data_IF_935348620007
#
_entry.id   IF_935348620007
#
_cell.length_a   1.000
_cell.length_b   1.000
_cell.length_c   1.000
_cell.angle_alpha   90.00
_cell.angle_beta   90.00
_cell.angle_gamma   90.00
#
_symmetry.space_group_name_H-M   'P 1'
#
loop_
_entity.id
_entity.type
_entity.pdbx_description
1 polymer ?
#
# COMPACT_ATOMS: atom_id res chain seq x y z
N UNK A 1 4.84 3.13 5.61
CA UNK A 1 4.42 3.21 4.23
C UNK A 1 3.05 4.22 4.15
N UNK A 2 2.25 3.46 4.88
CA UNK A 2 0.47 4.35 4.38
C UNK A 2 0.15 5.31 4.63
N UNK A 3 0.46 5.71 5.13
CA UNK A 3 0.34 7.51 5.62
C UNK A 3 1.18 8.44 4.11
N UNK A 4 2.47 8.08 3.80
CA UNK A 4 3.22 8.30 2.66
C UNK A 4 2.52 8.20 1.35
N UNK A 5 1.54 6.75 1.43
CA UNK A 5 0.73 6.05 0.54
C UNK A 5 -0.74 7.23 -0.02
N UNK A 6 -1.03 7.74 0.95
CA UNK A 6 -1.92 8.42 1.31
C UNK A 6 -2.11 10.12 1.02
N UNK A 7 -1.18 10.48 1.19
CA UNK A 7 -0.58 11.51 0.58
C UNK A 7 -0.01 11.81 -0.96
N UNK A 8 0.81 10.85 -1.06
CA UNK A 8 0.99 10.50 -2.43
C UNK A 8 -0.55 10.75 -3.22
N UNK A 9 -1.37 9.84 -3.03
CA UNK A 9 -2.88 9.72 -3.73
C UNK A 9 -3.74 10.91 -3.60
N UNK A 10 -2.89 11.85 -2.61
CA UNK A 10 -4.05 13.22 -2.40
C UNK A 10 -3.35 14.01 -2.93
N UNK A 11 -2.10 14.04 -3.19
CA UNK A 11 -1.19 14.57 -4.42
C UNK A 11 -1.24 14.48 -6.16
N UNK A 12 -0.65 15.22 -6.96
CA UNK A 12 -0.30 14.78 -8.23
C UNK A 12 0.89 14.16 -8.09
N UNK A 13 0.69 13.09 -9.41
CA UNK A 13 2.04 12.56 -9.56
C UNK A 13 3.39 13.30 -9.72
N UNK A 14 4.45 13.06 -8.56
CA UNK A 14 6.01 13.58 -8.90
C UNK A 14 6.57 13.12 -9.96
N UNK A 15 6.36 12.28 -10.56
CA UNK A 15 6.82 12.08 -12.31
C UNK A 15 6.44 12.91 -13.19
N UNK A 16 7.39 13.40 -13.52
CA UNK A 16 6.76 14.40 -14.71
C UNK A 16 7.72 13.84 -16.44
N UNK A 17 6.75 13.90 -16.88
CA UNK A 17 7.32 13.64 -18.86
C UNK A 17 7.81 15.02 -19.61
N UNK A 18 8.47 15.82 -19.57
CA UNK A 18 8.68 16.71 -20.79
C UNK A 18 8.16 16.57 -22.39
N UNK A 19 8.07 17.30 -23.19
CA UNK A 19 8.16 16.90 -24.08
C UNK A 19 8.90 16.07 -24.81
N UNK A 20 8.85 15.15 -25.59
CA UNK A 20 10.03 14.60 -26.52
C UNK A 20 10.18 13.27 -25.71
N UNK A 21 10.02 13.52 -24.23
CA UNK A 21 11.10 12.57 -23.23
C UNK A 21 10.09 11.20 -22.55
N UNK A 22 8.89 11.34 -23.00
CA UNK A 22 8.09 10.32 -22.62
C UNK A 22 8.64 9.29 -22.28
N UNK A 23 9.10 8.27 -23.05
CA UNK A 23 10.07 7.08 -22.83
C UNK A 23 10.82 7.27 -21.56
N UNK A 24 11.97 8.19 -21.68
CA UNK A 24 13.23 8.23 -20.94
C UNK A 24 12.58 8.59 -18.88
N UNK A 25 11.19 9.12 -19.35
CA UNK A 25 10.79 9.83 -17.97
C UNK A 25 9.89 8.33 -17.38
N UNK A 26 9.33 7.77 -18.45
CA UNK A 26 9.08 6.38 -18.01
C UNK A 26 10.37 4.95 -17.92
N UNK A 27 11.20 5.28 -18.07
CA UNK A 27 12.23 4.39 -17.85
C UNK A 27 13.19 4.73 -16.51
N UNK A 28 12.95 5.93 -16.26
CA UNK A 28 13.30 6.47 -15.23
C UNK A 28 12.41 5.78 -13.59
N UNK A 29 11.06 6.18 -13.91
CA UNK A 29 9.94 5.82 -13.41
C UNK A 29 10.27 3.94 -12.83
N UNK A 30 10.76 3.32 -13.83
CA UNK A 30 11.24 1.86 -13.75
C UNK A 30 11.95 1.71 -12.65
N UNK A 31 12.98 2.33 -12.55
CA UNK A 31 14.19 2.12 -11.91
C UNK A 31 13.60 2.24 -10.55
N UNK A 32 12.53 2.90 -9.94
CA UNK A 32 11.60 2.82 -8.55
C UNK A 32 10.73 1.79 -8.65
N UNK A 33 10.06 0.92 -9.37
CA UNK A 33 9.36 0.09 -9.61
C UNK A 33 9.33 -1.20 -8.32
N UNK A 34 8.00 -0.96 -8.17
CA UNK A 34 8.34 -1.66 -6.27
C UNK A 34 6.75 -2.58 -6.10
N UNK A 35 6.54 -3.66 -5.81
CA UNK A 35 5.16 -4.50 -5.69
C UNK A 35 4.74 -4.13 -6.80
N UNK A 36 5.00 -4.78 -7.71
CA UNK A 36 4.25 -3.82 -9.12
C UNK A 36 3.03 -3.05 -8.99
N UNK A 37 3.00 -2.00 -8.28
CA UNK A 37 2.49 -1.25 -7.65
C UNK A 37 2.95 0.43 -8.27
N UNK A 38 2.11 1.66 -9.12
CA UNK A 38 2.14 2.47 -8.93
C UNK A 38 2.75 3.25 -7.91
N UNK A 39 1.22 3.18 -6.74
CA UNK A 39 2.16 3.99 -5.85
C UNK A 39 2.88 3.53 -4.87
N UNK A 40 3.88 2.42 -4.75
CA UNK A 40 4.69 1.59 -3.88
C UNK A 40 5.85 2.44 -5.06
N UNK A 41 5.55 2.38 -5.98
CA UNK A 41 7.08 2.65 -6.97
C UNK A 41 6.98 4.51 -6.82
N UNK A 42 5.76 5.23 -6.58
CA UNK A 42 6.50 6.92 -5.98
C UNK A 42 6.46 6.75 -4.62
N UNK A 43 6.33 5.71 -3.78
CA UNK A 43 6.53 5.81 -2.58
C UNK A 43 8.55 5.71 -2.42
N UNK A 44 8.59 4.80 -3.42
CA UNK A 44 10.35 4.16 -3.25
C UNK A 44 11.16 5.14 -4.44
N UNK A 45 10.50 6.25 -4.99
CA UNK A 45 11.22 7.49 -5.36
C UNK A 45 11.01 8.51 -4.53
N UNK A 46 10.02 8.70 -3.69
CA UNK A 46 10.13 9.64 -2.40
C UNK A 46 11.18 9.21 -1.28
N UNK A 47 11.10 7.78 -1.14
CA UNK A 47 12.29 7.64 0.46
C UNK A 47 13.63 7.94 -0.34
N UNK A 48 13.86 7.40 -1.88
CA UNK A 48 14.95 7.81 -2.72
C UNK A 48 15.49 9.40 -2.24
N UNK A 49 14.02 10.14 -2.66
CA UNK A 49 14.65 11.27 -2.34
C UNK A 49 14.88 11.86 -1.00
N UNK A 50 14.37 11.38 -0.62
CA UNK A 50 14.43 11.75 0.82
C UNK A 50 15.73 11.80 1.64
N UNK A 51 16.31 10.98 1.17
CA UNK A 51 17.30 10.03 1.82
C UNK A 51 18.49 10.98 0.91
N UNK A 52 18.16 11.15 -0.13
CA UNK A 52 19.11 12.58 -1.20
C UNK A 52 19.43 14.07 0.06
N UNK A 53 17.99 14.41 0.21
CA UNK A 53 17.72 15.52 0.96
C UNK A 53 18.62 15.46 2.57
N UNK A 54 18.54 14.02 3.37
CA UNK A 54 18.90 14.01 4.50
C UNK A 54 20.49 13.48 4.67
N UNK A 55 21.45 13.49 3.28
CA UNK A 55 22.53 13.37 3.07
C UNK A 55 23.70 14.68 3.34
N UNK A 56 24.60 14.72 4.19
CA UNK A 56 25.57 16.10 4.40
C UNK A 56 25.94 16.36 3.10
N UNK A 57 26.00 17.53 2.95
CA UNK A 57 26.82 18.37 2.02
C UNK A 57 26.04 18.75 0.49
N UNK A 58 24.47 18.85 0.67
CA UNK A 58 23.58 18.36 0.21
C UNK A 58 23.26 19.69 -1.32
N UNK A 59 23.97 21.27 -0.82
CA UNK A 59 24.03 21.60 -1.58
C UNK A 59 23.98 21.31 -3.36
N UNK A 60 22.47 21.29 -4.11
CA UNK A 60 22.30 20.97 -5.41
C UNK A 60 22.22 19.45 -6.02
N UNK A 61 22.44 18.95 -4.49
CA UNK A 61 22.48 17.14 -4.76
C UNK A 61 20.93 16.55 -5.37
N UNK A 62 20.13 17.45 -4.57
CA UNK A 62 18.70 16.85 -4.84
C UNK A 62 18.13 17.03 -6.01
N UNK A 63 18.11 19.02 -6.54
CA UNK A 63 18.05 19.02 -7.88
C UNK A 63 18.27 18.19 -8.50
N UNK A 64 19.99 17.98 -8.86
CA UNK A 64 20.49 16.64 -9.79
C UNK A 64 19.72 15.82 -10.12
N UNK A 65 19.62 14.88 -8.49
CA UNK A 65 18.70 13.54 -8.04
C UNK A 65 17.20 13.91 -8.75
N UNK A 66 16.47 14.85 -8.99
CA UNK A 66 15.11 15.50 -9.46
C UNK A 66 15.12 15.18 -10.54
N UNK A 67 15.89 16.01 -11.57
CA UNK A 67 16.17 15.94 -13.05
C UNK A 67 16.54 14.89 -13.63
N UNK A 68 17.56 14.36 -12.64
CA UNK A 68 18.37 12.92 -13.54
C UNK A 68 16.93 11.82 -13.56
N UNK A 69 15.94 11.80 -12.66
CA UNK A 69 14.28 11.07 -12.06
C UNK A 69 13.38 11.46 -12.94
N UNK A 70 13.40 12.23 -13.36
CA UNK A 70 12.12 13.45 -14.19
C UNK A 70 11.40 13.55 -12.85
N UNK A 71 11.46 13.85 -11.65
CA UNK A 71 11.12 14.24 -10.51
C UNK A 71 10.43 15.69 -10.19
N UNK A 72 9.73 15.85 -9.99
CA UNK A 72 9.16 17.29 -9.18
C UNK A 72 9.83 17.71 -7.70
N UNK A 73 10.28 18.49 -7.72
CA UNK A 73 11.05 18.66 -5.88
C UNK A 73 9.82 19.65 -5.55
N UNK A 74 9.01 20.09 -5.83
CA UNK A 74 7.60 21.06 -5.40
C UNK A 74 6.99 19.73 -5.36
N UNK A 75 6.33 18.82 -5.90
CA UNK A 75 5.79 17.68 -5.62
C UNK A 75 6.09 17.04 -4.45
N UNK A 76 7.04 16.59 -4.74
CA UNK A 76 7.96 16.04 -3.54
C UNK A 76 7.19 16.33 -2.21
N UNK A 77 8.31 17.78 -2.08
CA UNK A 77 7.45 18.86 -0.65
C UNK A 77 6.17 18.76 -0.21
N UNK A 78 5.72 18.57 -1.56
CA UNK A 78 4.03 19.00 -1.11
C UNK A 78 3.34 17.50 -0.56
N UNK A 79 4.12 16.11 -1.01
CA UNK A 79 4.33 15.11 -0.42
C UNK A 79 4.14 15.08 1.02
N UNK A 80 5.49 15.63 1.16
CA UNK A 80 5.99 15.54 2.62
C UNK A 80 5.30 16.25 3.89
N UNK A 81 4.70 17.42 3.29
CA UNK A 81 3.69 18.36 4.15
C UNK A 81 2.24 17.55 4.18
N UNK A 82 2.05 17.13 3.48
CA UNK A 82 0.53 16.36 3.65
C UNK A 82 0.61 15.44 4.21
N UNK A 83 1.78 14.61 4.11
CA UNK A 83 2.29 13.36 5.25
C UNK A 83 2.23 13.86 6.73
N UNK A 84 2.76 15.25 6.64
CA UNK A 84 3.26 15.91 8.15
C UNK A 84 1.82 16.19 8.77
N UNK A 85 1.05 16.88 7.76
CA UNK A 85 -0.83 17.12 8.39
C UNK A 85 -1.50 15.43 8.43
N UNK A 86 -1.19 14.53 7.45
CA UNK A 86 -2.23 13.43 8.27
C UNK A 86 -1.39 12.73 9.52
N UNK A 87 -0.44 12.47 9.50
CA UNK A 87 0.76 12.19 10.68
C UNK A 87 -0.48 12.70 11.78
N UNK A 88 -0.22 14.00 11.86
CA UNK A 88 -0.72 15.20 12.59
C UNK A 88 -2.28 14.41 13.64
N UNK A 89 -3.05 14.41 12.02
CA UNK A 89 -4.40 14.43 12.44
C UNK A 89 -4.36 12.32 12.85
N UNK A 90 -3.63 11.68 12.85
CA UNK A 90 -3.71 10.27 13.25
C UNK A 90 -3.72 10.46 14.69
N UNK A 91 -2.47 11.16 14.66
CA UNK A 91 -1.96 11.46 16.11
C UNK A 91 -3.04 11.81 17.34
N UNK A 92 -3.37 12.93 16.84
CA UNK A 92 -4.58 13.90 17.66
C UNK A 92 -6.03 12.39 17.56
N UNK A 93 -6.16 11.78 16.87
CA UNK A 93 -7.37 11.20 16.77
C UNK A 93 -7.36 9.83 17.33
N UNK A 94 -6.54 9.63 18.11
CA UNK A 94 -5.63 8.84 18.93
C UNK A 94 -5.40 7.69 18.34
N UNK A 95 -5.12 7.16 16.78
CA UNK A 95 -4.79 5.72 16.29
C UNK A 95 -3.67 5.40 16.03
N UNK A 96 -2.70 6.48 16.18
CA UNK A 96 -1.47 6.98 16.73
C UNK A 96 -1.02 7.14 18.30
N UNK A 97 -1.04 5.97 18.70
CA UNK A 97 -0.49 6.17 20.11
C UNK A 97 1.46 6.80 19.85
N UNK A 98 1.35 8.09 20.29
CA UNK A 98 2.82 8.20 20.48
C UNK A 98 3.16 8.38 21.78
N UNK A 99 4.76 7.89 22.02
CA UNK A 99 5.06 8.21 23.66
C UNK A 99 5.34 9.80 23.75
N UNK A 100 5.51 10.33 24.71
CA UNK A 100 5.94 11.53 25.36
C UNK A 100 7.10 12.30 24.42
N UNK A 101 7.77 11.31 23.93
CA UNK A 101 9.59 11.90 23.28
C UNK A 101 8.61 12.27 21.82
N UNK A 102 7.79 10.93 21.46
CA UNK A 102 7.54 11.03 19.77
C UNK A 102 6.75 12.08 19.87
N UNK A 103 5.71 12.12 20.66
CA UNK A 103 4.60 13.86 20.78
C UNK A 103 5.40 14.60 20.78
N UNK A 104 6.67 15.10 21.80
CA UNK A 104 7.00 16.74 21.85
C UNK A 104 7.88 16.71 20.92
N UNK A 105 8.60 15.77 19.87
CA UNK A 105 9.07 15.61 18.75
C UNK A 105 7.92 16.34 17.52
N UNK A 106 6.94 15.34 17.61
CA UNK A 106 5.83 16.22 16.41
C UNK A 106 5.46 17.23 17.10
N UNK A 107 5.30 17.98 17.97
CA UNK A 107 4.73 19.12 18.29
C UNK A 107 6.08 20.39 18.22
N UNK A 108 6.97 20.36 18.56
CA UNK A 108 8.08 21.05 17.74
C UNK A 108 7.96 20.76 16.24
N UNK A 109 7.82 20.11 15.04
CA UNK A 109 8.07 19.71 14.13
C UNK A 109 6.43 20.64 13.42
N UNK A 110 5.73 20.67 14.06
CA UNK A 110 4.40 21.30 14.16
C UNK A 110 4.33 22.67 14.16
N UNK A 111 4.59 23.15 15.60
CA UNK A 111 4.86 24.88 15.50
C UNK A 111 6.43 25.12 15.46
N UNK A 112 7.10 24.97 14.83
CA UNK A 112 8.72 25.07 14.07
C UNK A 112 8.19 26.50 13.41
N UNK A 113 8.89 27.49 13.54
CA UNK A 113 8.49 28.85 12.77
C UNK A 113 8.79 28.34 10.98
N UNK A 114 7.43 28.48 10.71
CA UNK A 114 8.12 27.81 9.30
C UNK A 114 8.27 28.50 8.01
N UNK A 115 9.39 28.09 6.95
CA UNK A 115 9.28 28.26 6.22
C UNK A 115 9.32 29.31 4.85
N UNK A 116 10.59 30.25 5.76
CA UNK A 116 11.03 30.81 4.54
C UNK A 116 12.11 30.74 3.88
N UNK A 117 12.80 29.60 4.43
CA UNK A 117 14.47 29.39 3.32
C UNK A 117 14.05 28.09 3.34
N UNK A 118 13.24 27.61 2.05
CA UNK A 118 13.77 26.38 1.61
C UNK A 118 14.29 25.53 1.09
N UNK A 119 15.70 26.29 1.70
CA UNK A 119 16.93 25.29 1.72
C UNK A 119 16.89 23.99 2.58
N UNK A 120 16.24 23.79 3.25
CA UNK A 120 16.30 22.66 4.06
C UNK A 120 14.95 22.24 4.38
N UNK A 121 14.57 20.97 3.51
CA UNK A 121 13.37 20.80 3.64
C UNK A 121 12.98 19.90 5.11
N UNK A 122 11.50 19.85 5.98
CA UNK A 122 11.42 19.54 7.15
C UNK A 122 10.89 17.64 6.73
N UNK A 123 10.90 17.14 7.72
CA UNK A 123 10.95 15.61 7.35
C UNK A 123 10.04 14.93 8.45
N UNK A 124 9.15 14.65 8.16
CA UNK A 124 8.67 14.12 8.98
C UNK A 124 8.82 12.74 9.53
N UNK A 125 9.17 11.88 10.75
CA UNK A 125 9.28 10.52 10.96
C UNK A 125 8.24 9.70 11.95
N UNK A 126 7.79 9.11 10.79
CA UNK A 126 7.39 7.98 11.52
C UNK A 126 7.60 6.61 12.49
N UNK A 127 7.20 6.58 13.54
CA UNK A 127 7.91 5.76 15.02
C UNK A 127 7.97 4.84 14.18
N UNK A 128 9.39 3.90 13.93
CA UNK A 128 10.05 3.00 14.00
C UNK A 128 9.02 1.62 14.20
N UNK A 129 8.77 1.77 15.67
CA UNK A 129 7.44 0.76 16.14
C UNK A 129 6.50 -0.02 15.24
N UNK A 130 6.09 1.54 14.52
CA UNK A 130 4.59 0.78 13.93
C UNK A 130 4.60 0.91 12.50
N UNK A 131 6.05 0.99 11.86
CA UNK A 131 6.52 0.89 10.74
C UNK A 131 7.24 -0.33 10.31
N UNK A 132 6.82 -1.28 10.70
CA UNK A 132 7.65 -2.43 10.98
C UNK A 132 7.36 -3.27 9.47
N UNK A 133 6.36 -3.58 9.01
CA UNK A 133 6.01 -4.08 8.24
C UNK A 133 5.83 -3.55 6.84
N UNK A 134 6.16 -1.99 6.56
CA UNK A 134 6.34 -1.19 5.84
C UNK A 134 7.15 -1.80 4.30
N UNK A 135 8.46 -2.69 4.86
CA UNK A 135 9.16 -2.67 4.04
C UNK A 135 8.43 -4.57 3.12
N UNK A 136 7.29 -4.72 3.78
CA UNK A 136 6.86 -5.96 3.36
C UNK A 136 5.62 -5.64 1.81
N UNK A 137 6.15 -6.04 1.20
CA UNK A 137 5.47 -5.10 -0.21
C UNK A 137 3.89 -6.41 -0.61
N UNK A 138 3.67 -7.10 0.22
CA UNK A 138 2.63 -8.34 0.22
C UNK A 138 1.60 -7.90 1.19
N UNK A 139 1.97 -7.09 2.36
CA UNK A 139 1.00 -6.51 3.27
C UNK A 139 0.94 -4.73 2.91
N UNK A 140 1.86 -4.41 2.19
CA UNK A 140 1.59 -2.92 1.75
C UNK A 140 0.69 -3.18 0.66
N UNK A 141 0.46 -4.01 0.11
CA UNK A 141 -0.26 -4.03 -1.49
C UNK A 141 -2.04 -4.38 -1.03
N UNK A 142 -1.71 -5.39 0.00
CA UNK A 142 -3.37 -6.18 0.35
C UNK A 142 -4.01 -4.71 1.36
N UNK A 143 -3.02 -3.71 1.87
CA UNK A 143 -3.76 -2.79 2.85
C UNK A 143 -3.95 -2.04 1.81
N UNK A 144 -3.51 -1.56 0.54
CA UNK A 144 -4.09 -0.54 -0.42
C UNK A 144 -5.22 -1.35 -1.07
N UNK A 145 -5.26 -2.38 -1.14
CA UNK A 145 -6.64 -3.00 -2.18
C UNK A 145 -7.53 -3.18 -1.65
N UNK A 146 -7.53 -3.67 -0.09
CA UNK A 146 -8.33 -3.34 0.68
C UNK A 146 -9.07 -1.89 1.08
N UNK A 147 -8.37 -1.11 1.22
CA UNK A 147 -8.90 0.64 1.24
C UNK A 147 -9.45 0.94 0.20
N UNK A 148 -9.23 0.41 -1.04
CA UNK A 148 -9.77 0.43 -2.27
C UNK A 148 -11.00 -0.35 -2.85
N UNK A 149 -11.08 -0.96 -2.02
CA UNK A 149 -12.31 -1.97 -2.25
C UNK A 149 -13.75 -1.05 -2.09
N UNK A 150 -14.75 -1.35 -3.40
CA UNK A 150 -14.37 -2.38 -3.87
C UNK A 150 -13.76 -2.36 -5.70
N UNK A 151 -12.72 -1.46 -5.60
CA UNK A 151 -11.86 -0.99 -6.84
C UNK A 151 -10.90 -1.99 -7.11
N UNK A 152 -11.46 -3.30 -7.76
CA UNK A 152 -10.99 -3.98 -8.19
C UNK A 152 -10.85 -4.38 -9.76
N UNK A 153 -9.52 -5.16 -10.16
CA UNK A 153 -9.76 -4.77 -11.73
C UNK A 153 -9.21 -7.01 -11.83
N UNK A 154 -9.94 -7.69 -12.71
CA UNK A 154 -9.44 -8.90 -12.81
C UNK A 154 -9.40 -9.14 -13.86
N UNK A 155 -8.31 -10.11 -14.35
CA UNK A 155 -8.00 -10.86 -15.57
C UNK A 155 -8.38 -12.12 -15.72
N UNK A 156 -9.03 -12.45 -16.69
CA UNK A 156 -9.87 -13.74 -16.35
C UNK A 156 -8.76 -14.48 -16.93
N UNK A 157 -8.34 -14.83 -18.63
CA UNK A 157 -6.90 -15.24 -18.78
C UNK A 157 -5.80 -14.87 -18.77
N UNK A 158 -4.98 -15.34 -18.12
CA UNK A 158 -3.54 -15.04 -17.48
C UNK A 158 -2.77 -14.76 -19.59
N UNK A 159 -2.22 -14.02 -19.41
CA UNK A 159 -1.33 -13.33 -20.64
C UNK A 159 -2.12 -12.44 -21.48
N UNK A 160 -3.46 -12.25 -21.19
CA UNK A 160 -4.25 -11.40 -22.34
C UNK A 160 -3.96 -10.20 -22.01
N UNK A 161 -4.88 -9.08 -22.54
CA UNK A 161 -4.25 -7.56 -22.07
C UNK A 161 -6.13 -7.16 -21.58
N UNK A 162 -6.73 -7.86 -21.72
CA UNK A 162 -8.55 -7.67 -21.12
C UNK A 162 -8.06 -7.94 -19.67
N UNK A 163 -8.57 -6.80 -18.88
CA UNK A 163 -8.93 -6.81 -17.45
C UNK A 163 -10.55 -5.99 -17.46
N UNK A 164 -11.58 -7.11 -16.17
CA UNK A 164 -12.76 -6.69 -16.32
C UNK A 164 -12.73 -5.71 -14.52
N UNK A 165 -13.49 -4.71 -14.51
CA UNK A 165 -14.34 -4.35 -13.37
C UNK A 165 -14.95 -5.59 -12.49
N UNK A 166 -14.86 -5.75 -10.94
CA UNK A 166 -15.61 -6.45 -10.20
C UNK A 166 -17.04 -6.38 -10.02
N UNK A 167 -17.14 -5.03 -10.52
CA UNK A 167 -17.88 -4.37 -9.82
C UNK A 167 -18.86 -4.23 -10.93
N UNK A 168 -18.69 -4.03 -12.16
CA UNK A 168 -19.75 -3.96 -12.98
C UNK A 168 -19.40 -5.00 -14.80
N UNK A 169 -18.61 -5.87 -14.53
CA UNK A 169 -17.63 -6.56 -15.89
C UNK A 169 -17.66 -5.55 -16.85
N UNK A 170 -17.32 -4.43 -16.66
CA UNK A 170 -16.82 -3.44 -17.94
C UNK A 170 -15.27 -3.57 -17.87
N UNK A 171 -14.78 -3.99 -19.40
CA UNK A 171 -13.20 -3.86 -20.13
C UNK A 171 -12.90 -2.73 -19.78
N UNK A 172 -11.64 -2.80 -18.57
CA UNK A 172 -10.90 -1.65 -18.46
C UNK A 172 -9.55 -1.93 -19.20
N UNK A 173 -8.56 -0.84 -19.81
CA UNK A 173 -7.20 -1.11 -19.96
C UNK A 173 -6.57 -0.36 -18.81
N UNK A 174 -4.87 -1.07 -18.78
CA UNK A 174 -4.24 -0.14 -18.08
C UNK A 174 -3.64 1.65 -18.50
N UNK A 175 -3.89 2.69 -17.75
CA UNK A 175 -2.82 3.61 -18.20
C UNK A 175 -1.43 3.65 -18.60
N UNK A 176 -1.14 4.29 -20.18
CA UNK A 176 0.31 3.74 -20.48
C UNK A 176 1.09 4.33 -19.49
N UNK A 177 1.29 5.17 -18.85
CA UNK A 177 1.89 5.51 -17.43
C UNK A 177 2.05 4.47 -16.50
N UNK A 178 1.29 3.33 -16.14
CA UNK A 178 1.08 2.51 -15.30
C UNK A 178 2.37 1.60 -15.84
N UNK A 179 3.04 1.15 -14.21
CA UNK A 179 3.84 0.15 -14.28
C UNK A 179 3.65 -1.04 -14.89
N UNK A 180 2.31 -1.28 -14.35
CA UNK A 180 1.72 -2.44 -14.81
C UNK A 180 1.54 -2.70 -16.65
N UNK A 181 1.69 -1.60 -17.08
CA UNK A 181 0.94 -1.38 -18.35
C UNK A 181 1.30 -3.11 -19.57
N UNK A 182 2.12 -3.53 -19.44
CA UNK A 182 3.24 -4.67 -20.21
C UNK A 182 2.87 -6.11 -19.65
N UNK A 183 2.50 -6.31 -17.84
CA UNK A 183 2.50 -7.21 -17.49
C UNK A 183 1.13 -7.95 -17.42
N UNK A 184 1.58 -8.94 -17.93
CA UNK A 184 0.02 -9.87 -18.55
C UNK A 184 -0.54 -11.05 -17.73
N UNK A 185 0.84 -11.64 -16.38
CA UNK A 185 0.55 -12.30 -15.80
C UNK A 185 -0.14 -11.88 -14.01
N UNK A 186 0.02 -10.93 -13.80
CA UNK A 186 -1.14 -10.23 -12.82
C UNK A 186 -2.52 -10.37 -12.78
N UNK A 187 -2.87 -11.02 -12.08
CA UNK A 187 -4.40 -11.66 -12.21
C UNK A 187 -5.52 -10.66 -11.72
N UNK A 188 -5.16 -10.44 -10.39
CA UNK A 188 -5.85 -9.04 -9.49
C UNK A 188 -4.83 -7.78 -9.98
N UNK A 189 -5.85 -6.61 -9.47
CA UNK A 189 -5.43 -4.99 -9.70
C UNK A 189 -5.91 -4.95 -8.79
N UNK A 190 -5.79 -3.83 -7.39
CA UNK A 190 -6.62 -2.94 -7.23
C UNK A 190 -5.96 -1.60 -7.81
N UNK A 191 -7.39 -0.31 -7.93
CA UNK A 191 -6.90 0.64 -8.66
C UNK A 191 -7.63 2.04 -8.01
N UNK A 192 -6.72 2.99 -8.03
CA UNK A 192 -7.35 4.71 -7.58
C UNK A 192 -8.07 4.82 -8.22
N UNK A 193 -8.23 5.18 -9.31
CA UNK A 193 -9.00 5.96 -10.28
C UNK A 193 -9.41 5.84 -11.70
N UNK A 194 -10.65 5.46 -12.88
CA UNK A 194 -10.82 4.88 -14.19
C UNK A 194 -10.53 6.76 -14.92
N UNK A 195 -9.85 7.08 -15.47
CA UNK A 195 -10.35 7.98 -16.68
C UNK A 195 -10.86 7.07 -17.82
N UNK A 196 -11.56 8.53 -18.92
CA UNK A 196 -11.86 7.76 -20.08
C UNK A 196 -11.23 8.55 -20.92
N UNK A 197 -10.76 8.17 -21.88
CA UNK A 197 -10.22 8.13 -22.63
C UNK A 197 -10.52 7.84 -24.37
N UNK A 198 -11.04 9.08 -25.01
CA UNK A 198 -12.10 8.50 -26.35
C UNK A 198 -13.08 7.63 -26.05
N UNK A 199 -12.94 6.56 -26.45
CA UNK A 199 -13.92 5.00 -26.19
C UNK A 199 -13.12 4.11 -25.34
N UNK A 200 -12.08 4.48 -24.78
CA UNK A 200 -11.33 3.48 -24.26
C UNK A 200 -10.88 4.06 -22.30
N UNK A 201 -11.43 3.20 -21.18
CA UNK A 201 -11.30 3.54 -19.94
C UNK A 201 -10.40 3.29 -19.44
N UNK A 202 -9.55 4.31 -18.98
CA UNK A 202 -7.83 3.84 -18.17
C UNK A 202 -8.11 3.37 -16.81
N UNK A 203 -7.74 2.54 -16.45
CA UNK A 203 -7.22 2.53 -14.90
C UNK A 203 -6.02 3.19 -14.48
N UNK A 204 -5.97 4.18 -13.37
CA UNK A 204 -4.72 4.84 -12.93
C UNK A 204 -4.50 4.15 -11.46
N UNK A 205 -3.26 4.48 -11.10
CA UNK A 205 -2.36 3.70 -9.88
C UNK A 205 -2.88 2.69 -9.25
N UNK A 206 -2.36 1.41 -10.08
CA UNK A 206 -2.53 0.18 -10.04
C UNK A 206 -1.59 -0.79 -9.48
N UNK A 207 -2.19 -1.62 -8.55
CA UNK A 207 -1.19 -2.35 -7.26
C UNK A 207 -1.67 -3.54 -7.63
N UNK A 208 -0.56 -5.06 -7.70
CA UNK A 208 -0.65 -6.46 -7.76
C UNK A 208 -1.29 -6.33 -6.72
N UNK A 209 -2.31 -7.37 -6.51
CA UNK A 209 -2.81 -8.05 -5.24
C UNK A 209 -3.20 -9.56 -5.53
N UNK A 210 -2.55 -10.11 -4.27
CA UNK A 210 -2.58 -11.48 -3.85
C UNK A 210 -4.24 -11.58 -3.89
N UNK A 211 -4.74 -12.96 -4.57
CA UNK A 211 -6.40 -13.38 -4.37
C UNK A 211 -6.36 -13.71 -2.59
N UNK A 212 -5.59 -14.14 -2.12
CA UNK A 212 -5.82 -14.57 -0.30
C UNK A 212 -6.31 -13.13 -0.15
N UNK A 213 -5.21 -12.24 0.14
CA UNK A 213 -5.48 -11.15 0.63
C UNK A 213 -6.55 -10.15 0.19
N UNK A 214 -6.96 -10.43 -0.73
CA UNK A 214 -8.55 -10.53 -1.08
C UNK A 214 -9.73 -10.77 -0.02
N UNK A 215 -9.78 -12.45 -0.69
CA UNK A 215 -10.02 -13.05 0.38
C UNK A 215 -10.87 -12.75 1.98
N UNK A 216 -9.33 -12.54 2.06
CA UNK A 216 -9.40 -12.37 3.73
C UNK A 216 -9.37 -10.76 4.07
N UNK A 217 -9.06 -9.69 3.37
CA UNK A 217 -9.98 -8.24 4.09
C UNK A 217 -10.51 -7.45 3.43
N UNK A 218 -10.60 -8.13 2.07
CA UNK A 218 -12.30 -7.31 1.07
C UNK A 218 -13.69 -8.02 0.92
N UNK A 219 -14.34 -6.90 0.93
CA UNK A 219 -15.92 -6.90 1.13
C UNK A 219 -16.87 -7.79 2.06
N UNK A 220 -17.47 -8.38 1.75
CA UNK A 220 -18.02 -9.61 2.33
C UNK A 220 -18.25 -11.08 1.80
N UNK A 221 -17.82 -11.81 2.13
CA UNK A 221 -17.42 -13.42 1.82
C UNK A 221 -18.68 -14.52 2.05
N UNK A 222 -19.20 -15.06 1.40
CA UNK A 222 -19.46 -16.81 1.74
C UNK A 222 -18.62 -17.44 1.07
N UNK A 223 -18.70 -18.31 2.15
CA UNK A 223 -17.91 -19.76 2.22
C UNK A 223 -18.57 -20.80 1.65
N UNK A 224 -18.56 -21.33 0.73
CA UNK A 224 -19.35 -22.82 0.51
C UNK A 224 -18.41 -23.59 0.86
N UNK A 225 -19.14 -24.13 1.88
CA UNK A 225 -18.00 -25.24 2.88
C UNK A 225 -17.45 -26.46 1.87
N UNK A 226 -18.46 -27.26 1.43
CA UNK A 226 -18.49 -28.33 0.60
C UNK A 226 -17.56 -28.47 -0.49
N UNK A 227 -17.24 -26.89 -1.29
CA UNK A 227 -17.05 -26.79 -2.50
C UNK A 227 -15.66 -26.07 -2.32
N UNK A 228 -15.47 -26.00 -1.08
CA UNK A 228 -13.82 -25.41 -1.54
C UNK A 228 -13.94 -23.78 -1.97
N UNK A 229 -14.86 -23.08 -2.08
CA UNK A 229 -15.08 -22.01 -2.98
C UNK A 229 -15.28 -21.05 -1.38
N UNK A 230 -14.71 -19.82 -1.66
CA UNK A 230 -15.07 -18.42 -1.15
C UNK A 230 -15.18 -17.34 -2.20
N UNK A 231 -16.62 -16.70 -2.16
CA UNK A 231 -17.06 -15.92 -2.89
C UNK A 231 -17.35 -14.44 -2.21
N UNK A 232 -16.91 -13.54 -3.35
CA UNK A 232 -16.77 -12.16 -2.45
C UNK A 232 -18.02 -11.26 -3.15
N UNK A 233 -19.09 -10.94 -2.54
CA UNK A 233 -19.84 -9.73 -2.89
C UNK A 233 -21.01 -10.59 -3.77
N UNK A 234 -22.15 -11.68 -3.73
CA UNK A 234 -22.34 -12.24 -4.51
C UNK A 234 -21.60 -13.04 -5.21
N UNK A 235 -21.21 -12.61 -5.92
CA UNK A 235 -20.26 -12.75 -7.17
C UNK A 235 -19.25 -12.21 -7.74
N UNK A 236 -18.66 -11.20 -7.25
CA UNK A 236 -17.88 -10.80 -8.21
C UNK A 236 -16.34 -10.99 -8.23
N UNK A 237 -16.33 -12.05 -7.20
CA UNK A 237 -14.56 -12.58 -7.46
C UNK A 237 -15.07 -14.40 -6.26
N UNK A 238 -14.69 -15.55 -7.22
CA UNK A 238 -14.45 -16.48 -6.87
C UNK A 238 -12.60 -17.20 -6.43
N UNK A 239 -12.55 -17.69 -5.47
CA UNK A 239 -11.62 -18.00 -4.45
C UNK A 239 -11.60 -19.54 -4.12
N UNK A 240 -11.02 -20.75 -5.07
CA UNK A 240 -10.53 -21.76 -4.77
C UNK A 240 -9.93 -22.08 -3.42
N UNK A 241 -10.25 -22.90 -2.40
CA UNK A 241 -9.45 -23.02 -1.05
C UNK A 241 -8.90 -24.88 -1.27
N UNK A 242 -8.00 -24.98 -0.58
CA UNK A 242 -7.31 -26.38 -1.20
C UNK A 242 -8.17 -27.37 -0.20
N UNK A 243 -8.33 -26.78 1.15
CA UNK A 243 -9.52 -28.04 2.15
C UNK A 243 -10.40 -27.40 2.94
N UNK A 244 -11.35 -27.66 3.54
CA UNK A 244 -12.35 -27.44 4.41
C UNK A 244 -11.79 -26.37 5.68
N UNK A 245 -10.48 -27.30 6.28
CA UNK A 245 -9.42 -26.47 7.45
C UNK A 245 -9.20 -25.28 7.03
N UNK A 246 -8.75 -25.07 6.12
CA UNK A 246 -8.04 -23.65 5.10
C UNK A 246 -9.18 -22.65 5.42
N UNK A 247 -10.64 -23.30 4.61
CA UNK A 247 -11.79 -22.17 4.77
C UNK A 247 -12.20 -21.83 5.89
N UNK A 248 -12.09 -22.88 6.40
CA UNK A 248 -12.80 -22.02 8.10
C UNK A 248 -11.73 -21.34 9.07
N UNK A 249 -10.01 -21.68 8.78
CA UNK A 249 -9.08 -20.56 9.35
C UNK A 249 -9.05 -19.82 8.64
N UNK A 250 -9.72 -19.26 7.52
CA UNK A 250 -9.67 -17.98 6.62
C UNK A 250 -11.07 -17.68 7.14
N UNK A 251 -11.72 -18.10 7.43
CA UNK A 251 -13.09 -17.11 7.77
C UNK A 251 -13.63 -16.59 9.05
N UNK A 252 -12.35 -17.53 9.93
CA UNK A 252 -12.54 -17.14 11.87
C UNK A 252 -11.63 -15.56 11.62
N UNK A 253 -10.55 -16.04 11.06
CA UNK A 253 -9.64 -14.99 10.74
C UNK A 253 -10.03 -13.77 10.74
N UNK A 254 -10.70 -13.84 9.77
CA UNK A 254 -11.56 -12.67 8.59
C UNK A 254 -12.31 -11.91 9.76
N UNK A 255 -13.26 -12.86 10.64
CA UNK A 255 -14.38 -12.24 11.91
C UNK A 255 -13.33 -11.63 12.57
N UNK A 256 -12.39 -12.11 13.11
CA UNK A 256 -11.71 -11.64 14.14
C UNK A 256 -11.20 -10.48 13.72
N UNK A 257 -10.26 -10.28 12.78
CA UNK A 257 -9.85 -9.54 12.02
C UNK A 257 -11.03 -7.92 11.68
N UNK A 258 -12.21 -8.11 11.55
CA UNK A 258 -13.67 -7.18 11.28
C UNK A 258 -13.69 -6.74 12.56
N UNK A 259 -13.99 -7.65 13.80
CA UNK A 259 -14.53 -7.27 15.02
C UNK A 259 -13.07 -6.46 15.75
N UNK A 260 -11.59 -6.83 15.46
CA UNK A 260 -10.45 -5.83 15.84
C UNK A 260 -10.95 -4.06 15.13
N UNK A 261 -10.95 -4.37 13.67
CA UNK A 261 -10.97 -2.97 13.48
C UNK A 261 -12.01 -2.39 13.94
N UNK A 262 -13.13 -3.28 13.76
CA UNK A 262 -14.55 -1.63 14.33
C UNK A 262 -14.13 -1.07 15.64
N UNK A 263 -13.48 -2.08 16.58
CA UNK A 263 -13.45 -1.77 17.95
C UNK A 263 -12.19 -0.78 17.45
N UNK A 264 -11.53 -0.60 16.83
CA UNK A 264 -9.96 0.18 16.78
C UNK A 264 -11.17 1.28 16.49
N UNK A 265 -12.00 1.22 15.48
CA UNK A 265 -12.55 2.27 15.09
C UNK A 265 -13.91 2.95 16.14
N UNK A 266 -14.27 2.45 17.11
CA UNK A 266 -14.63 2.60 18.10
C UNK A 266 -14.57 3.58 19.64
N UNK A 267 -12.98 2.92 19.51
CA UNK A 267 -12.39 3.28 20.80
C UNK A 267 -10.96 3.50 20.23
N UNK A 268 -10.48 4.38 19.51
CA UNK A 268 -9.38 4.61 19.12
C UNK A 268 -8.37 4.85 20.55
N UNK A 269 -7.07 4.23 20.17
CA UNK A 269 -5.88 4.46 20.84
C UNK A 269 -6.13 3.92 22.20
N UNK A 270 -6.96 2.77 22.50
CA UNK A 270 -7.65 1.65 23.13
C UNK A 270 -6.51 0.72 22.84
N UNK A 271 -5.82 -0.05 23.66
CA UNK A 271 -4.58 -1.24 23.51
C UNK A 271 -5.82 -2.21 23.23
N UNK A 272 -5.24 -3.04 22.48
CA UNK A 272 -5.43 -4.23 22.07
C UNK A 272 -5.36 -5.53 23.26
N UNK A 273 -6.68 -6.36 23.45
CA UNK A 273 -6.33 -7.14 24.71
C UNK A 273 -5.22 -8.40 24.21
N UNK A 274 -5.02 -9.24 24.92
CA UNK A 274 -4.44 -10.30 25.00
C UNK A 274 -4.16 -11.30 23.86
N UNK A 275 -5.68 -11.71 23.90
CA UNK A 275 -6.25 -12.76 22.49
C UNK A 275 -6.17 -11.92 21.22
N UNK A 276 -6.77 -9.90 21.15
CA UNK A 276 -6.59 -9.64 19.99
C UNK A 276 -4.97 -9.56 19.54
N UNK A 277 -3.82 -9.59 20.01
CA UNK A 277 -2.81 -9.63 19.66
C UNK A 277 -1.98 -10.79 19.66
N UNK A 278 -2.88 -12.08 19.86
CA UNK A 278 -2.94 -13.19 19.10
C UNK A 278 -3.19 -13.16 18.00
N UNK A 279 -4.26 -12.51 17.38
CA UNK A 279 -5.00 -12.72 16.47
C UNK A 279 -4.10 -12.01 14.99
N UNK A 280 -3.66 -10.48 15.78
CA UNK A 280 -2.78 -9.18 14.99
C UNK A 280 -1.45 -10.79 14.32
N UNK A 281 -0.41 -11.10 15.57
CA UNK A 281 0.22 -11.95 15.65
C UNK A 281 -0.05 -13.60 14.22
N UNK A 282 -1.11 -13.85 14.09
CA UNK A 282 -1.46 -14.92 13.38
C UNK A 282 -1.27 -14.19 12.01
N UNK A 283 -2.01 -12.92 11.42
CA UNK A 283 -2.20 -11.83 10.61
C UNK A 283 -1.20 -11.92 10.27
N UNK A 284 -0.19 -11.18 11.11
CA UNK A 284 1.63 -10.84 10.91
C UNK A 284 2.34 -11.95 10.36
N UNK A 285 2.12 -13.29 10.81
CA UNK A 285 3.47 -14.12 10.40
C UNK A 285 2.53 -14.81 8.65
N UNK A 286 1.20 -15.27 9.12
CA UNK A 286 0.55 -15.04 7.02
C UNK A 286 1.27 -14.31 6.20
N UNK A 287 0.82 -12.87 6.59
CA UNK A 287 1.87 -12.16 5.36
C UNK A 287 3.27 -11.70 5.28
N UNK A 288 4.01 -12.13 6.49
CA UNK A 288 5.51 -12.40 6.15
C UNK A 288 6.42 -13.59 5.55
N UNK A 289 5.23 -14.61 5.86
CA UNK A 289 5.52 -15.74 5.57
C UNK A 289 6.54 -16.64 6.08
N UNK A 290 6.54 -16.05 7.08
CA UNK A 290 7.41 -16.43 8.24
C UNK A 290 7.44 -17.70 8.62
N UNK A 291 6.61 -18.43 8.63
CA UNK A 291 6.75 -20.12 8.66
C UNK A 291 7.22 -21.02 8.69
N UNK A 292 8.63 -20.69 8.54
CA UNK A 292 10.06 -21.19 8.30
C UNK A 292 10.77 -21.46 9.65
N UNK A 293 10.50 -20.46 10.44
CA UNK A 293 11.24 -20.53 12.15
C UNK A 293 10.78 -21.34 12.52
N UNK A 294 9.58 -21.98 12.77
CA UNK A 294 8.69 -22.69 13.66
C UNK A 294 9.24 -24.27 12.96
N UNK A 295 10.06 -24.50 11.72
CA UNK A 295 10.65 -26.01 11.28
C UNK A 295 12.08 -25.83 12.00
N UNK A 296 12.59 -25.32 12.31
CA UNK A 296 14.10 -25.63 12.70
C UNK A 296 14.21 -26.01 14.19
N UNK A 297 13.07 -25.73 14.84
CA UNK A 297 12.79 -26.10 16.47
C UNK A 297 12.29 -27.54 16.42
N UNK A 298 11.83 -28.12 15.49
CA UNK A 298 11.16 -29.25 15.72
C UNK A 298 12.39 -30.39 15.13
N UNK A 299 13.50 -30.05 14.48
CA UNK A 299 14.20 -31.13 13.76
C UNK A 299 15.20 -31.33 15.37
N UNK A 300 15.71 -30.37 16.29
CA UNK A 300 16.55 -30.72 17.31
C UNK A 300 16.29 -31.30 18.40
N UNK A 301 14.87 -31.78 18.75
CA UNK A 301 14.57 -32.61 19.84
C UNK A 301 14.23 -34.36 19.21
N UNK A 302 15.02 -34.27 18.55
CA UNK A 302 15.24 -36.44 18.47
C UNK A 302 16.34 -36.82 18.21
N UNK A 303 17.12 -36.80 19.63
CA UNK A 303 17.99 -37.91 19.81
C UNK A 303 17.90 -38.82 20.66
#
# INVERSE_FOLDING_TARGET
>A
MAITVAAILSSKSPFSAPFGQRAQAHNAKMLFRRGDSDVLTVYNAYIAWKRVCQSTGTSGKEFQFCRKNFLSQQTLANIEDLKGQLLVSLADSGFLSLTDEERRALSRLRFAPGGRNRRQQQFFDVPQRVNINSDNDIVSASIIASSFYPRLLVRDTPGTKGLRNIGNNQSISLHPSSVNKNQLDIKWLSYYHIMQAKTVYHAHETTAVEPFSIALLCGDVRCDMYSGVIILDGNRGRFSVPDWKTMLVIKVLRTRLRELLTRSFKQPGKLPTAQQEKWLDVWQRLFSQDFAKDKQVGSITKG
#
